data_IF_887210490405
#
_entry.id   IF_887210490405
#
_cell.length_a   1.000
_cell.length_b   1.000
_cell.length_c   1.000
_cell.angle_alpha   90.00
_cell.angle_beta   90.00
_cell.angle_gamma   90.00
#
_symmetry.space_group_name_H-M   'P 1'
#
loop_
_entity.id
_entity.type
_entity.pdbx_description
1 polymer ?
#
# COMPACT_ATOMS: atom_id res chain seq x y z
N UNK A 1 -0.38 16.54 -1.30
CA UNK A 1 0.52 15.42 -1.86
C UNK A 1 1.44 15.16 -1.23
N UNK A 2 2.53 15.79 -1.28
CA UNK A 2 4.10 15.55 -0.65
C UNK A 2 4.33 15.09 0.66
N UNK A 3 3.29 15.52 1.93
CA UNK A 3 2.97 14.94 3.02
C UNK A 3 2.28 13.65 2.50
N UNK A 4 1.11 13.45 2.47
CA UNK A 4 0.40 11.93 2.38
C UNK A 4 1.89 10.99 1.58
N UNK A 5 1.91 11.56 0.60
CA UNK A 5 2.95 10.31 0.05
C UNK A 5 4.11 9.87 0.54
N UNK A 6 4.70 10.63 2.20
CA UNK A 6 5.74 10.25 2.63
C UNK A 6 5.06 10.22 4.43
N UNK A 7 3.59 9.87 4.68
CA UNK A 7 3.33 9.70 5.79
C UNK A 7 2.01 8.40 5.72
N UNK A 8 1.36 8.42 4.44
CA UNK A 8 0.75 7.00 4.33
C UNK A 8 0.61 5.94 5.13
N UNK A 9 1.81 5.50 5.32
CA UNK A 9 1.74 4.52 6.41
C UNK A 9 3.08 4.49 7.47
N UNK A 10 2.47 6.23 8.02
CA UNK A 10 2.90 6.18 9.69
C UNK A 10 3.02 5.69 10.58
N UNK A 11 1.83 5.17 10.56
CA UNK A 11 1.51 4.00 11.66
C UNK A 11 2.51 2.63 11.95
N UNK A 12 3.36 2.44 10.62
CA UNK A 12 3.97 1.35 10.57
C UNK A 12 5.04 1.95 11.83
N UNK A 13 5.42 3.01 12.01
CA UNK A 13 6.60 3.53 12.21
C UNK A 13 6.31 3.28 14.23
N UNK A 14 5.12 2.89 14.60
CA UNK A 14 4.60 3.61 16.17
C UNK A 14 4.12 2.02 16.28
N UNK A 15 4.51 1.02 16.94
CA UNK A 15 4.49 -0.29 17.08
C UNK A 15 3.39 -0.46 18.15
N UNK A 16 3.08 0.69 19.19
CA UNK A 16 2.00 0.63 19.87
C UNK A 16 0.52 0.65 19.25
N UNK A 17 0.53 1.43 18.11
CA UNK A 17 -0.25 2.14 17.06
C UNK A 17 -0.69 1.21 16.19
N UNK A 18 0.31 0.33 15.90
CA UNK A 18 0.50 -0.09 14.34
C UNK A 18 -1.22 -1.38 14.29
N UNK A 19 -1.45 -1.72 13.19
CA UNK A 19 -2.35 -2.36 12.45
C UNK A 19 -2.26 -3.58 12.53
N UNK A 20 -3.22 -5.07 13.02
CA UNK A 20 -1.86 -5.87 12.84
C UNK A 20 -2.67 -6.90 12.17
N UNK A 21 -2.22 -7.49 11.07
CA UNK A 21 -3.07 -8.11 9.90
C UNK A 21 -3.66 -9.51 10.61
N UNK A 22 -3.05 -10.26 11.58
CA UNK A 22 -3.85 -11.30 12.03
C UNK A 22 -4.90 -11.01 12.94
N UNK A 23 -5.67 -9.56 13.26
CA UNK A 23 -6.94 -9.57 13.67
C UNK A 23 -7.63 -9.71 12.75
N UNK A 24 -7.70 -8.94 11.43
CA UNK A 24 -8.53 -9.23 10.21
C UNK A 24 -8.54 -10.24 9.59
N UNK A 25 -9.74 -10.66 8.85
CA UNK A 25 -10.16 -11.70 8.00
C UNK A 25 -10.12 -11.01 6.43
N UNK A 26 -10.16 -9.93 6.23
CA UNK A 26 -10.36 -9.13 4.97
C UNK A 26 -9.46 -8.75 4.62
N UNK A 27 -8.58 -8.88 3.65
CA UNK A 27 -7.47 -7.83 3.28
C UNK A 27 -7.43 -6.14 3.26
N UNK A 28 -9.10 -6.51 2.32
CA UNK A 28 -9.98 -5.16 2.73
C UNK A 28 -10.20 -4.57 3.69
N UNK A 29 -10.28 -4.94 4.71
CA UNK A 29 -10.73 -4.72 6.14
C UNK A 29 -9.35 -4.27 6.94
N UNK A 30 -8.48 -4.68 6.59
CA UNK A 30 -7.44 -4.78 7.33
C UNK A 30 -6.57 -3.48 6.53
N UNK A 31 -6.48 -3.69 5.18
CA UNK A 31 -5.70 -2.20 4.65
C UNK A 31 -6.47 -0.76 4.80
N UNK A 32 -7.54 -0.98 5.10
CA UNK A 32 -8.74 0.45 4.91
C UNK A 32 -8.70 0.50 7.01
N UNK A 33 -8.21 -0.17 7.81
CA UNK A 33 -7.85 0.47 8.70
C UNK A 33 -6.85 0.69 9.13
N UNK A 34 -5.64 0.23 8.54
CA UNK A 34 -4.22 1.08 8.06
C UNK A 34 -4.28 1.84 7.95
N UNK A 35 -4.77 2.57 6.11
CA UNK A 35 -5.05 3.98 5.64
C UNK A 35 -6.03 4.26 6.99
N UNK A 36 -6.65 4.59 7.73
CA UNK A 36 -7.41 5.09 8.67
C UNK A 36 -6.58 5.88 9.73
N UNK A 37 -6.29 4.69 9.99
CA UNK A 37 -4.93 4.87 11.06
C UNK A 37 -3.58 5.76 10.75
N UNK A 38 -3.11 5.33 9.64
CA UNK A 38 -1.72 6.99 9.49
C UNK A 38 -2.99 8.10 8.96
N UNK A 39 -3.88 8.15 8.67
CA UNK A 39 -4.44 9.54 8.52
C UNK A 39 -4.91 10.40 9.67
N UNK A 40 -5.82 9.50 10.56
CA UNK A 40 -5.35 10.40 12.15
C UNK A 40 -4.26 10.51 13.31
N UNK A 41 -3.23 9.48 12.65
CA UNK A 41 -1.88 9.85 13.35
C UNK A 41 -1.34 10.91 12.75
N UNK A 42 -1.06 11.14 11.10
CA UNK A 42 -0.54 12.81 10.25
C UNK A 42 -1.75 13.78 10.86
N UNK A 43 -3.14 13.77 10.95
CA UNK A 43 -4.19 14.71 11.40
C UNK A 43 -3.57 15.21 12.80
N UNK A 44 -3.33 14.27 13.91
CA UNK A 44 -2.64 14.80 15.31
C UNK A 44 -1.59 16.03 15.53
N UNK A 45 -0.70 14.91 14.62
CA UNK A 45 0.47 15.76 14.21
C UNK A 45 0.65 17.20 13.66
N UNK A 46 -0.22 17.43 12.67
CA UNK A 46 -0.63 18.07 11.79
C UNK A 46 -1.21 19.63 12.48
N UNK A 47 -2.24 18.83 13.12
CA UNK A 47 -2.53 19.70 14.45
C UNK A 47 -1.57 20.66 15.31
N UNK A 48 -1.04 19.89 15.87
CA UNK A 48 0.39 20.08 17.39
C UNK A 48 1.14 21.03 16.20
N UNK A 49 1.23 20.86 14.57
CA UNK A 49 1.99 21.58 14.08
C UNK A 49 1.75 22.89 13.69
N UNK A 50 0.32 23.44 13.61
CA UNK A 50 -0.47 24.45 13.13
C UNK A 50 -0.72 24.71 12.01
N UNK A 51 -0.77 23.58 11.45
CA UNK A 51 -1.31 22.96 9.78
C UNK A 51 -2.39 24.05 9.74
N UNK A 52 -3.11 24.63 8.37
CA UNK A 52 -4.42 24.99 8.19
C UNK A 52 -4.85 23.96 7.88
N UNK A 53 -6.10 24.00 8.22
CA UNK A 53 -7.63 22.95 8.39
C UNK A 53 -7.90 22.14 6.93
N UNK A 54 -7.63 23.10 5.93
CA UNK A 54 -7.92 22.92 4.90
C UNK A 54 -6.85 22.03 4.05
N UNK A 55 -5.61 21.42 4.62
CA UNK A 55 -4.31 20.83 4.30
C UNK A 55 -4.40 19.69 4.91
N UNK A 56 -4.99 20.13 6.44
CA UNK A 56 -5.00 18.89 7.16
C UNK A 56 -6.07 17.70 6.78
N UNK A 57 -7.50 18.35 5.98
CA UNK A 57 -8.34 17.71 5.48
C UNK A 57 -8.32 17.26 4.15
N UNK A 58 -7.22 18.15 3.47
CA UNK A 58 -6.55 17.32 1.90
C UNK A 58 -6.23 16.13 2.25
N UNK A 59 -5.24 16.20 3.26
CA UNK A 59 -3.81 14.75 3.63
C UNK A 59 -4.39 13.77 4.12
N UNK A 60 -5.40 13.94 5.06
CA UNK A 60 -6.49 13.09 5.51
C UNK A 60 -7.00 12.23 4.39
N UNK A 61 -7.97 13.09 3.41
CA UNK A 61 -8.23 11.91 2.54
C UNK A 61 -7.93 11.64 2.03
N UNK A 62 -6.93 11.98 1.48
CA UNK A 62 -5.25 10.97 0.64
C UNK A 62 -4.83 10.00 0.95
N UNK A 63 -4.38 10.04 2.45
CA UNK A 63 -4.04 8.94 3.17
C UNK A 63 -5.33 8.01 3.66
N UNK A 64 -5.94 8.10 4.11
CA UNK A 64 -7.69 7.52 4.55
C UNK A 64 -7.98 6.48 3.00
N UNK A 65 -7.57 7.08 1.76
CA UNK A 65 -8.06 6.41 0.80
C UNK A 65 -7.22 5.82 -0.10
N UNK A 66 -5.87 6.00 0.50
CA UNK A 66 -4.99 5.59 -0.42
C UNK A 66 -4.78 4.34 -1.40
N UNK A 67 -5.81 3.58 -0.17
CA UNK A 67 -5.71 1.75 -0.27
C UNK A 67 -6.53 1.39 -1.63
N UNK A 68 -7.52 2.21 -1.83
CA UNK A 68 -8.32 1.97 -2.83
C UNK A 68 -8.73 2.96 -3.67
N UNK A 69 -8.29 3.79 -3.54
CA UNK A 69 -8.10 5.00 -4.48
C UNK A 69 -9.72 5.76 -4.25
N UNK A 70 -10.00 6.28 -5.84
CA UNK A 70 -11.42 6.90 -6.05
C UNK A 70 -11.30 8.01 -6.33
N UNK A 71 -9.88 9.15 -7.13
CA UNK A 71 -9.76 10.32 -7.69
C UNK A 71 -8.32 10.05 -8.31
N UNK A 72 -8.47 10.70 -9.49
CA UNK A 72 -7.08 10.92 -10.00
C UNK A 72 -6.02 11.20 -8.85
N UNK A 73 -5.90 11.63 -8.21
CA UNK A 73 -4.93 12.16 -6.64
C UNK A 73 -4.69 11.11 -5.73
N UNK A 74 -6.06 10.40 -5.35
CA UNK A 74 -5.67 9.36 -4.52
C UNK A 74 -4.92 8.12 -5.11
N UNK A 75 -5.37 7.90 -6.56
CA UNK A 75 -4.88 6.66 -7.33
C UNK A 75 -3.48 7.45 -7.83
N UNK A 76 -3.16 8.27 -8.21
CA UNK A 76 -1.65 7.89 -7.94
C UNK A 76 -1.04 8.14 -7.04
N UNK A 77 -1.56 8.41 -5.35
CA UNK A 77 -0.84 7.85 -4.32
C UNK A 77 -0.73 6.03 -4.61
N UNK A 78 -1.98 5.91 -4.39
CA UNK A 78 -2.11 4.05 -4.39
C UNK A 78 -0.88 3.24 -6.04
N UNK A 79 -0.91 4.24 -6.69
CA UNK A 79 -0.43 3.43 -7.59
C UNK A 79 0.99 3.16 -7.55
N UNK A 80 1.53 4.34 -7.04
CA UNK A 80 2.48 4.33 -6.91
C UNK A 80 3.58 3.66 -5.56
N UNK A 81 2.25 3.71 -4.69
CA UNK A 81 2.72 2.88 -2.94
C UNK A 81 2.64 1.21 -3.81
N UNK A 82 1.87 1.37 -4.48
CA UNK A 82 1.60 -0.28 -5.29
C UNK A 82 2.89 -0.79 -6.22
N UNK A 83 3.32 -0.13 -6.73
CA UNK A 83 4.56 -0.17 -8.26
C UNK A 83 5.74 -0.29 -7.11
N UNK A 84 5.52 0.80 -6.22
CA UNK A 84 7.17 0.87 -5.02
C UNK A 84 6.87 -0.58 -4.52
N UNK A 85 5.91 -0.93 -3.89
CA UNK A 85 5.81 -2.11 -2.96
C UNK A 85 6.38 -3.40 -4.05
N UNK A 86 5.90 -3.63 -5.28
CA UNK A 86 6.36 -4.49 -6.10
C UNK A 86 7.81 -4.53 -6.52
N UNK A 87 8.42 -3.12 -6.99
CA UNK A 87 9.75 -3.13 -7.20
C UNK A 87 11.13 -2.98 -6.08
N UNK A 88 10.61 -2.78 -4.81
CA UNK A 88 11.41 -2.08 -3.73
C UNK A 88 11.41 -3.59 -2.37
N UNK A 89 9.90 -3.57 -2.28
CA UNK A 89 9.39 -3.83 -1.08
C UNK A 89 9.13 -5.63 -0.63
N UNK A 90 8.63 -5.89 -1.77
CA UNK A 90 8.42 -7.89 -2.01
C UNK A 90 9.29 -8.52 -1.73
N UNK A 91 10.69 -8.02 -2.28
CA UNK A 91 11.37 -9.24 -1.02
C UNK A 91 11.59 -9.53 0.28
N UNK A 92 11.65 -7.90 0.49
CA UNK A 92 12.01 -8.17 1.87
C UNK A 92 10.28 -8.87 2.59
N UNK A 93 9.13 -8.42 1.50
CA UNK A 93 8.09 -8.45 2.42
C UNK A 93 7.99 -10.64 2.57
N UNK A 94 8.20 -10.87 1.67
CA UNK A 94 8.53 -12.44 1.75
C UNK A 94 10.01 -13.10 2.34
N UNK A 95 10.35 -12.33 3.03
CA UNK A 95 11.21 -12.65 4.03
C UNK A 95 10.49 -12.43 5.01
N UNK A 96 9.94 -12.26 5.86
CA UNK A 96 8.98 -11.81 6.62
C UNK A 96 7.52 -12.38 6.56
N UNK A 97 6.83 -12.78 6.11
CA UNK A 97 6.10 -13.70 5.82
C UNK A 97 5.87 -14.83 5.08
N UNK A 98 4.67 -15.63 5.29
CA UNK A 98 4.81 -17.13 4.19
C UNK A 98 4.28 -16.73 3.27
N UNK A 99 4.49 -17.74 2.28
CA UNK A 99 4.38 -18.03 0.90
C UNK A 99 3.07 -17.67 0.82
N UNK A 100 1.75 -18.18 1.57
CA UNK A 100 0.59 -17.84 1.48
C UNK A 100 0.19 -16.22 1.17
N UNK A 101 0.68 -15.81 2.52
CA UNK A 101 0.59 -14.06 3.08
C UNK A 101 1.22 -12.91 1.92
N UNK A 102 2.08 -13.63 1.29
CA UNK A 102 3.05 -13.03 0.17
C UNK A 102 2.32 -12.89 -1.23
N UNK A 103 1.73 -14.32 -1.23
CA UNK A 103 0.84 -14.50 -2.89
C UNK A 103 -0.69 -13.62 -2.78
N UNK A 104 -0.97 -13.80 -1.76
CA UNK A 104 -2.81 -12.91 -1.31
C UNK A 104 -1.86 -11.40 -1.36
N UNK A 105 -0.67 -10.63 -0.50
CA UNK A 105 -0.57 -9.47 -0.55
C UNK A 105 -0.37 -9.18 -1.86
N UNK A 106 0.43 -10.12 -2.93
CA UNK A 106 0.57 -9.49 -4.41
C UNK A 106 -0.31 -9.77 -4.76
N UNK A 107 -1.32 -10.88 -5.22
CA UNK A 107 -2.47 -10.66 -6.06
C UNK A 107 -3.49 -9.52 -5.44
N UNK A 108 -3.81 -8.81 -4.67
CA UNK A 108 -4.45 -8.01 -4.18
C UNK A 108 -3.69 -6.50 -4.66
N UNK A 109 -2.45 -6.55 -4.73
CA UNK A 109 -1.45 -5.07 -5.28
C UNK A 109 -2.13 -5.58 -6.87
N UNK A 110 -1.59 -6.65 -7.33
CA UNK A 110 -1.49 -6.38 -9.16
C UNK A 110 -3.30 -6.20 -9.23
N UNK A 111 -4.48 -6.78 -8.38
CA UNK A 111 -5.74 -6.66 -9.06
C UNK A 111 -5.93 -5.51 -9.29
N UNK A 112 -5.63 -4.71 -8.19
CA UNK A 112 -5.75 -2.76 -7.95
C UNK A 112 -5.27 -2.08 -9.19
N UNK A 113 -4.37 -2.39 -9.90
CA UNK A 113 -3.34 -1.77 -10.98
C UNK A 113 -4.03 -1.47 -12.39
N UNK A 114 -3.48 0.03 -12.76
CA UNK A 114 -4.81 -0.38 -14.00
C UNK A 114 -3.69 -0.98 -15.06
N UNK A 115 -3.99 -1.58 -16.64
CA UNK A 115 -3.18 -2.04 -17.33
C UNK A 115 -1.65 -1.89 -17.70
N UNK A 116 -1.76 -0.28 -18.10
CA UNK A 116 -0.29 0.00 -18.28
C UNK A 116 0.60 0.05 -17.16
N UNK A 117 -0.11 -0.18 -15.68
CA UNK A 117 0.69 -0.24 -14.69
C UNK A 117 1.29 -1.78 -14.12
N UNK A 118 0.32 -2.74 -14.65
CA UNK A 118 0.55 -4.01 -14.81
C UNK A 118 1.74 -4.59 -15.61
N UNK A 119 1.29 -3.61 -17.07
CA UNK A 119 2.68 -4.25 -17.70
C UNK A 119 4.05 -3.75 -17.45
N UNK A 120 4.33 -2.79 -16.27
CA UNK A 120 5.50 -2.29 -15.67
C UNK A 120 5.77 -3.58 -14.67
N UNK A 121 4.85 -3.44 -13.51
CA UNK A 121 4.97 -4.50 -12.55
C UNK A 121 5.68 -6.14 -13.30
N UNK A 122 4.85 -6.42 -14.66
CA UNK A 122 5.64 -7.66 -15.10
C UNK A 122 6.78 -7.65 -15.73
N UNK A 123 7.27 -6.69 -15.69
CA UNK A 123 8.84 -6.18 -16.22
C UNK A 123 9.81 -6.33 -15.04
N UNK A 124 9.46 -6.42 -13.72
CA UNK A 124 10.47 -6.12 -12.64
C UNK A 124 11.36 -7.74 -13.01
N UNK A 125 12.28 -7.68 -12.31
CA UNK A 125 13.11 -8.61 -12.09
C UNK A 125 13.75 -8.69 -10.82
N UNK A 126 14.39 -9.68 -9.84
CA UNK A 126 14.16 -10.43 -8.53
C UNK A 126 15.74 -11.04 -8.77
N UNK A 127 16.71 -10.43 -7.99
CA UNK A 127 17.89 -11.65 -7.56
C UNK A 127 16.93 -12.74 -7.14
N UNK A 128 16.21 -12.72 -5.83
CA UNK A 128 15.41 -14.07 -5.47
C UNK A 128 14.54 -14.47 -6.58
N UNK A 129 14.86 -16.23 -6.94
CA UNK A 129 14.05 -16.55 -8.04
C UNK A 129 12.84 -17.11 -7.64
N UNK A 130 12.77 -17.28 -6.58
CA UNK A 130 11.77 -17.55 -5.97
C UNK A 130 10.48 -16.45 -5.86
N UNK A 131 11.19 -15.60 -5.77
CA UNK A 131 10.08 -13.70 -5.33
C UNK A 131 9.69 -14.06 -7.01
N UNK A 132 10.46 -14.00 -7.82
CA UNK A 132 10.31 -13.75 -9.80
C UNK A 132 9.21 -14.91 -10.08
N UNK A 133 9.31 -15.78 -9.48
CA UNK A 133 8.98 -17.03 -10.06
C UNK A 133 6.98 -16.74 -9.58
N UNK A 134 6.73 -16.88 -8.42
CA UNK A 134 5.56 -16.34 -7.51
C UNK A 134 4.99 -14.63 -8.20
N UNK A 135 5.61 -13.79 -8.56
CA UNK A 135 5.21 -12.94 -9.49
C UNK A 135 4.79 -13.57 -10.79
N UNK A 136 5.15 -14.05 -11.29
CA UNK A 136 5.04 -14.22 -12.68
C UNK A 136 3.75 -15.38 -12.55
N UNK A 137 3.47 -16.26 -10.91
CA UNK A 137 2.11 -17.27 -11.70
C UNK A 137 1.43 -16.09 -11.45
N UNK A 138 1.14 -14.82 -10.08
CA UNK A 138 0.29 -13.90 -10.05
C UNK A 138 -0.45 -13.38 -11.33
N UNK A 139 0.75 -13.15 -12.22
CA UNK A 139 0.20 -12.21 -13.28
C UNK A 139 -0.26 -13.44 -14.39
N UNK A 140 0.06 -14.19 -14.65
CA UNK A 140 -0.47 -15.67 -15.75
C UNK A 140 -1.88 -15.72 -14.86
N UNK A 141 -2.28 -15.75 -13.96
CA UNK A 141 -3.32 -16.06 -13.47
C UNK A 141 -4.33 -14.92 -13.48
N UNK A 142 -4.36 -13.41 -13.82
CA UNK A 142 -4.80 -11.90 -13.66
C UNK A 142 -4.84 -11.59 -15.20
N UNK A 143 -4.27 -12.42 -16.02
CA UNK A 143 -4.53 -12.09 -17.45
C UNK A 143 -5.37 -13.21 -18.22
N UNK A 144 -6.31 -13.20 -18.58
CA UNK A 144 -6.95 -14.31 -19.42
C UNK A 144 -6.42 -14.50 -20.68
#
# INVERSE_FOLDING_TARGET
MKIAALGHDIERAIEEQKVIRKDYISYDDFKKAHALNSAEILKEMMVECNVKKELIDDVFFLVSSHETGGNRRVDVLRDADTISFFHVNLPYYSVRNDAEETKGRCSWGYKKLPDNLKRVVANFRYKDKEVEFLLKEIISFSDP
#
